data_IF_286496866293
#
_entry.id   IF_286496866293
#
_cell.length_a   1.000
_cell.length_b   1.000
_cell.length_c   1.000
_cell.angle_alpha   90.00
_cell.angle_beta   90.00
_cell.angle_gamma   90.00
#
_symmetry.space_group_name_H-M   'P 1'
#
loop_
_entity.id
_entity.type
_entity.pdbx_description
1 polymer ?
#
# COMPACT_ATOMS: atom_id res chain seq x y z
N UNK A 1 1.67 -6.61 3.19
CA UNK A 1 1.27 -6.13 2.59
C UNK A 1 1.52 -7.11 0.68
N UNK A 2 -0.15 -7.13 0.10
CA UNK A 2 0.26 -7.78 -1.37
C UNK A 2 -0.40 -6.82 -2.03
N UNK A 3 0.37 -6.62 -3.28
CA UNK A 3 0.08 -5.77 -4.36
C UNK A 3 0.49 -6.74 -5.70
N UNK A 4 -0.50 -6.55 -6.51
CA UNK A 4 -0.22 -6.74 -7.80
C UNK A 4 -0.61 -6.10 -8.45
N UNK A 5 -0.21 -5.95 -10.40
CA UNK A 5 -0.60 -4.93 -11.21
C UNK A 5 -1.27 -5.85 -12.14
N UNK A 6 -2.14 -5.21 -13.57
CA UNK A 6 -2.27 -5.71 -14.59
C UNK A 6 -1.36 -4.66 -15.29
N UNK A 7 -0.86 -5.76 -16.14
CA UNK A 7 0.37 -5.68 -17.61
C UNK A 7 -1.20 -4.64 -18.71
N UNK A 8 -0.98 -3.98 -20.01
CA UNK A 8 -1.23 -3.63 -20.96
C UNK A 8 -1.57 -5.16 -21.61
N UNK A 9 -2.29 -5.63 -22.43
CA UNK A 9 -2.75 -6.80 -23.12
C UNK A 9 -1.62 -6.55 -23.82
N UNK A 10 -0.40 -7.91 -24.35
CA UNK A 10 -0.05 -8.06 -25.14
C UNK A 10 -0.10 -8.76 -26.44
N UNK A 11 -0.07 -8.62 -27.91
CA UNK A 11 -0.59 -9.32 -28.56
C UNK A 11 0.12 -10.57 -28.70
N UNK A 12 1.48 -11.04 -28.65
CA UNK A 12 1.93 -12.19 -28.80
C UNK A 12 3.07 -12.32 -27.58
N UNK A 13 3.70 -13.60 -27.93
CA UNK A 13 4.99 -13.86 -26.57
C UNK A 13 6.36 -12.38 -27.32
N UNK A 14 6.35 -12.76 -28.43
CA UNK A 14 7.06 -11.46 -29.03
C UNK A 14 6.97 -10.34 -28.26
N UNK A 15 6.17 -9.19 -28.20
CA UNK A 15 5.51 -8.58 -27.28
C UNK A 15 6.28 -8.18 -26.42
N UNK A 16 6.38 -9.65 -25.62
CA UNK A 16 6.24 -9.94 -24.25
C UNK A 16 7.58 -9.72 -23.88
N UNK A 17 8.49 -10.08 -24.62
CA UNK A 17 9.80 -10.53 -24.75
C UNK A 17 10.50 -9.01 -25.18
N UNK A 18 9.97 -8.31 -26.14
CA UNK A 18 10.51 -7.32 -26.30
C UNK A 18 10.46 -6.39 -25.15
N UNK A 19 9.01 -6.67 -23.92
CA UNK A 19 9.06 -5.69 -22.74
C UNK A 19 9.72 -6.41 -21.80
N UNK A 20 10.18 -7.46 -21.68
CA UNK A 20 10.95 -8.40 -20.67
C UNK A 20 11.75 -7.62 -19.24
N UNK A 21 12.23 -6.47 -20.32
CA UNK A 21 12.68 -5.75 -18.55
C UNK A 21 12.50 -4.75 -17.87
N UNK A 22 10.55 -4.13 -18.87
CA UNK A 22 10.07 -3.94 -17.85
C UNK A 22 9.35 -4.88 -16.68
N UNK A 23 9.50 -5.83 -16.78
CA UNK A 23 8.70 -7.04 -15.44
C UNK A 23 9.49 -6.77 -14.37
N UNK A 24 11.21 -6.95 -14.25
CA UNK A 24 12.22 -6.77 -12.98
C UNK A 24 12.07 -5.49 -12.54
N UNK A 25 11.75 -3.92 -13.61
CA UNK A 25 11.70 -2.59 -13.09
C UNK A 25 10.25 -2.92 -12.31
N UNK A 26 9.17 -3.39 -12.71
CA UNK A 26 8.32 -3.19 -12.31
C UNK A 26 8.16 -3.46 -10.93
N UNK A 27 8.74 -5.04 -10.89
CA UNK A 27 8.98 -5.81 -9.38
C UNK A 27 10.04 -4.92 -8.64
N UNK A 28 11.10 -4.01 -8.93
CA UNK A 28 11.47 -3.14 -8.21
C UNK A 28 11.37 -2.20 -7.71
N UNK A 29 10.36 -1.25 -8.29
CA UNK A 29 9.47 -0.26 -8.45
C UNK A 29 8.40 -0.85 -7.15
N UNK A 30 7.78 -1.06 -7.40
CA UNK A 30 6.33 -1.81 -6.54
C UNK A 30 7.12 -2.28 -5.13
N UNK A 31 8.08 -2.73 -4.74
CA UNK A 31 8.95 -3.25 -3.90
C UNK A 31 9.47 -2.21 -2.68
N UNK A 32 10.09 -0.83 -3.72
CA UNK A 32 11.03 0.16 -2.90
C UNK A 32 9.61 0.77 -3.25
N UNK A 33 8.55 1.29 -3.92
CA UNK A 33 7.69 2.59 -3.32
C UNK A 33 7.11 1.90 -2.08
N UNK A 34 6.83 0.59 -1.44
CA UNK A 34 6.39 -0.09 -0.55
C UNK A 34 6.70 0.54 0.62
N UNK A 35 8.34 0.05 0.52
CA UNK A 35 9.18 0.06 1.74
C UNK A 35 9.50 1.71 1.88
N UNK A 36 9.55 2.82 1.05
CA UNK A 36 9.64 4.20 0.99
C UNK A 36 8.63 4.52 1.90
N UNK A 37 7.50 3.91 1.47
CA UNK A 37 6.08 5.14 1.64
C UNK A 37 5.79 4.52 3.10
N UNK A 38 5.93 2.96 3.71
CA UNK A 38 5.80 2.82 5.21
C UNK A 38 6.92 3.00 5.65
N UNK A 39 8.15 3.54 5.14
CA UNK A 39 8.95 4.18 6.57
C UNK A 39 9.25 5.40 6.54
N UNK A 40 8.68 6.23 5.55
CA UNK A 40 8.85 7.91 5.73
C UNK A 40 7.33 8.75 5.47
N UNK A 41 6.59 7.80 5.09
CA UNK A 41 4.94 8.61 5.71
C UNK A 41 4.59 8.29 6.58
N UNK A 42 4.56 10.12 7.29
CA UNK A 42 3.40 9.88 9.01
C UNK A 42 2.34 9.60 8.58
N UNK A 43 1.35 8.43 8.39
CA UNK A 43 0.73 7.74 7.77
C UNK A 43 -0.74 8.06 8.43
N UNK A 44 -2.02 9.15 7.92
CA UNK A 44 -3.01 9.39 8.55
C UNK A 44 -4.06 8.45 8.22
N UNK A 45 -4.03 6.76 7.52
CA UNK A 45 -4.25 5.81 7.56
C UNK A 45 -3.68 4.66 6.48
N UNK A 46 -4.58 3.85 7.13
CA UNK A 46 -3.82 2.45 5.97
C UNK A 46 -3.97 2.38 4.74
N UNK A 47 -5.28 3.19 4.05
CA UNK A 47 -5.76 3.60 2.61
C UNK A 47 -4.91 4.62 2.49
N UNK A 48 -4.61 5.87 3.00
CA UNK A 48 -3.64 6.59 2.31
C UNK A 48 -2.50 6.29 1.87
N UNK A 49 -2.05 5.48 2.69
CA UNK A 49 -0.58 5.10 2.55
C UNK A 49 -0.80 4.28 1.26
N UNK A 50 -1.74 3.34 1.12
CA UNK A 50 -2.00 2.32 -0.10
C UNK A 50 -2.24 2.83 -1.47
N UNK A 51 -2.92 4.18 -1.05
CA UNK A 51 -2.86 4.82 -2.44
C UNK A 51 -1.57 5.40 -2.58
N UNK A 52 -0.95 6.60 -2.16
CA UNK A 52 0.52 6.69 -2.37
C UNK A 52 1.44 6.00 -2.99
N UNK A 53 1.69 4.79 -2.06
CA UNK A 53 1.98 3.23 -3.01
C UNK A 53 2.03 3.28 -5.14
N UNK A 54 0.18 3.31 -5.11
CA UNK A 54 -0.44 2.30 -6.09
C UNK A 54 -0.14 3.64 -7.12
N UNK A 55 -0.32 4.91 -6.53
CA UNK A 55 -0.07 6.14 -7.37
C UNK A 55 1.24 5.81 -7.81
N UNK A 56 2.33 5.99 -6.67
CA UNK A 56 3.76 6.03 -7.57
C UNK A 56 4.09 5.28 -8.43
N UNK A 57 3.78 3.78 -7.75
CA UNK A 57 3.85 2.60 -8.88
C UNK A 57 3.32 2.84 -10.38
N UNK A 58 2.27 3.37 -10.26
CA UNK A 58 1.95 4.13 -11.53
C UNK A 58 2.89 4.67 -12.59
N UNK A 59 2.91 5.38 -12.10
CA UNK A 59 4.23 6.79 -12.67
C UNK A 59 4.97 6.01 -12.91
N UNK A 60 6.03 5.17 -12.03
CA UNK A 60 6.88 4.34 -12.56
C UNK A 60 6.80 3.33 -13.25
N UNK A 61 5.81 3.01 -13.64
CA UNK A 61 5.22 1.51 -14.31
C UNK A 61 4.69 1.79 -15.61
N UNK A 62 4.75 2.38 -17.12
CA UNK A 62 3.56 3.19 -17.64
C UNK A 62 2.80 2.37 -18.56
N UNK A 63 3.91 0.77 -18.60
CA UNK A 63 2.59 -0.21 -18.60
C UNK A 63 1.59 -1.15 -18.27
N UNK A 64 1.42 -0.59 -17.22
CA UNK A 64 0.48 -1.24 -16.32
C UNK A 64 -0.95 -0.36 -16.07
N UNK A 65 -1.89 -0.99 -16.16
CA UNK A 65 -3.15 -0.61 -16.25
C UNK A 65 -3.80 -0.56 -14.84
N UNK A 66 -3.51 -0.99 -14.13
CA UNK A 66 -3.80 -1.13 -12.67
C UNK A 66 -3.20 -1.91 -11.89
N UNK A 67 -3.42 -0.85 -10.78
CA UNK A 67 -2.68 -1.80 -9.23
C UNK A 67 -4.24 -2.07 -7.83
N UNK A 68 -3.84 -3.51 -7.47
CA UNK A 68 -4.74 -3.64 -7.24
C UNK A 68 -3.78 -3.84 -5.53
N UNK A 69 -4.15 -3.35 -4.30
CA UNK A 69 -3.75 -3.76 -3.13
C UNK A 69 -4.64 -4.59 -2.18
N UNK A 70 -4.02 -5.09 -1.01
CA UNK A 70 -4.97 -6.09 -0.29
C UNK A 70 -3.51 -6.00 1.36
N UNK A 71 -4.09 -5.36 2.27
CA UNK A 71 -3.20 -5.31 3.80
C UNK A 71 -3.71 -5.49 4.95
N UNK A 72 -3.49 -6.20 5.49
CA UNK A 72 -4.18 -6.23 6.98
C UNK A 72 -4.02 -5.60 8.00
N UNK A 73 -4.57 -4.64 8.59
CA UNK A 73 -3.93 -3.87 9.79
C UNK A 73 -3.75 -4.80 10.98
N UNK A 74 -2.58 -5.13 11.89
CA UNK A 74 -2.36 -6.10 12.13
C UNK A 74 -2.60 -5.10 13.82
N UNK A 75 -3.11 -5.35 14.65
CA UNK A 75 -3.54 -4.63 15.51
C UNK A 75 -1.97 -5.03 16.83
N UNK A 76 -1.75 -3.91 17.72
CA UNK A 76 -0.88 -3.83 18.51
C UNK A 76 -1.96 -2.80 19.59
N UNK A 77 -2.13 -3.83 20.94
CA UNK A 77 -3.32 -2.68 21.72
C UNK A 77 -2.38 -2.64 22.79
N UNK A 78 -2.44 -1.61 23.60
CA UNK A 78 -2.19 -1.24 24.95
C UNK A 78 -2.80 -1.66 25.87
N UNK A 79 -1.60 -2.20 26.63
CA UNK A 79 -2.24 -2.96 28.05
C UNK A 79 -1.96 -2.11 29.37
N UNK A 80 -3.41 -1.85 29.78
CA UNK A 80 -3.70 -1.17 31.46
C UNK A 80 -2.66 -1.76 32.35
N UNK A 81 -1.36 -1.42 32.76
CA UNK A 81 -0.95 -2.24 33.63
C UNK A 81 -1.05 -1.19 35.52
N UNK A 82 -1.54 -0.40 35.60
CA UNK A 82 -2.48 0.93 36.66
C UNK A 82 -2.86 -0.24 38.00
N UNK A 83 -3.41 -1.19 37.44
CA UNK A 83 -3.67 -2.01 39.00
C UNK A 83 -2.67 -2.94 39.56
N UNK A 84 -0.91 -2.51 38.73
CA UNK A 84 0.14 -3.74 39.66
C UNK A 84 0.33 -2.47 40.07
N UNK A 85 0.31 -1.89 40.64
CA UNK A 85 1.32 -1.05 41.99
C UNK A 85 1.52 0.62 41.13
N UNK A 86 0.57 0.44 40.23
CA UNK A 86 0.56 2.18 39.74
C UNK A 86 1.76 2.05 38.60
N UNK A 87 1.69 1.26 37.77
CA UNK A 87 2.60 1.00 36.67
C UNK A 87 2.23 1.59 35.20
N UNK A 88 2.24 3.06 34.78
CA UNK A 88 2.17 3.35 33.48
C UNK A 88 2.56 2.82 32.77
N UNK A 89 1.46 2.14 31.40
CA UNK A 89 2.02 1.74 30.24
C UNK A 89 0.44 2.09 29.33
N UNK A 90 0.38 3.33 29.14
CA UNK A 90 -0.78 3.89 28.34
C UNK A 90 -0.52 5.07 27.71
N UNK A 91 -1.12 5.45 26.69
CA UNK A 91 -0.72 6.89 25.52
C UNK A 91 0.58 6.91 25.09
N UNK A 92 1.32 8.36 25.87
CA UNK A 92 2.61 8.67 26.03
C UNK A 92 3.81 7.77 26.35
N UNK A 93 3.30 6.32 27.85
CA UNK A 93 3.96 6.05 28.60
C UNK A 93 4.30 4.63 28.33
N UNK A 94 2.93 4.36 26.88
CA UNK A 94 3.10 2.88 26.86
C UNK A 94 4.31 2.23 26.16
N UNK A 95 4.70 1.62 26.49
CA UNK A 95 6.07 0.35 26.12
C UNK A 95 5.58 -1.38 26.03
N UNK A 96 4.83 -1.68 26.54
CA UNK A 96 4.41 -3.03 26.47
C UNK A 96 2.58 -3.05 25.80
N UNK A 97 3.08 -4.09 24.51
CA UNK A 97 2.03 -3.92 23.87
C UNK A 97 1.13 -5.27 23.64
N UNK A 98 0.02 -5.34 23.18
CA UNK A 98 -0.91 -7.07 23.38
C UNK A 98 -0.68 -7.21 21.66
N UNK A 99 -0.16 -8.02 20.71
CA UNK A 99 -0.17 -7.88 19.32
C UNK A 99 -1.83 -9.25 19.42
N UNK A 100 -2.56 -9.03 18.36
CA UNK A 100 -3.59 -9.57 18.06
C UNK A 100 -3.46 -10.40 17.01
N UNK A 101 -3.73 -11.57 17.46
CA UNK A 101 -4.10 -12.67 16.36
C UNK A 101 -4.81 -12.09 15.03
N UNK A 102 -6.88 -11.94 16.28
CA UNK A 102 -7.15 -11.50 15.41
C UNK A 102 -8.63 -10.66 16.19
N UNK A 103 -9.37 -9.93 16.12
CA UNK A 103 -9.67 -9.89 14.65
C UNK A 103 -8.80 -8.80 13.66
N UNK A 104 -8.46 -8.78 12.53
CA UNK A 104 -7.56 -7.87 12.15
C UNK A 104 -9.05 -6.67 10.91
N UNK A 105 -8.70 -5.27 10.67
CA UNK A 105 -9.30 -5.06 9.33
C UNK A 105 -8.65 -5.20 8.09
N UNK A 106 -9.23 -5.48 7.39
CA UNK A 106 -8.52 -5.66 5.80
C UNK A 106 -8.77 -4.95 5.04
N UNK A 107 -8.03 -3.85 4.20
CA UNK A 107 -8.15 -2.83 3.29
C UNK A 107 -7.63 -3.51 1.75
N UNK A 108 -8.62 -2.88 1.14
CA UNK A 108 -8.24 -3.49 -0.50
C UNK A 108 -9.06 -2.30 -1.09
N UNK A 109 -8.14 -2.02 -2.59
CA UNK A 109 -8.34 -1.47 -2.99
C UNK A 109 -7.83 -1.71 -4.72
N UNK A 110 -8.41 -0.85 -5.49
CA UNK A 110 -7.60 -0.98 -6.94
C UNK A 110 -7.84 0.60 -7.75
N UNK A 111 -6.51 0.86 -7.92
CA UNK A 111 -6.25 1.51 -8.35
C UNK A 111 -6.04 2.17 -10.25
N UNK A 112 -6.31 2.78 -11.14
CA UNK A 112 -6.32 2.78 -12.56
C UNK A 112 -6.15 3.93 -12.73
N UNK A 113 -5.50 4.81 -14.01
CA UNK A 113 -5.53 5.68 -14.54
C UNK A 113 -6.93 6.30 -14.92
N UNK A 114 -6.86 7.28 -15.23
CA UNK A 114 -8.10 8.49 -15.45
C UNK A 114 -8.22 7.83 -16.59
N UNK A 115 -9.45 7.81 -17.15
CA UNK A 115 -9.85 8.09 -18.42
C UNK A 115 -10.83 9.24 -18.86
N UNK A 116 -10.41 10.33 -18.09
CA UNK A 116 -11.26 11.75 -18.26
C UNK A 116 -9.86 12.32 -19.07
N UNK A 117 -11.18 13.16 -20.44
CA UNK A 117 -10.05 13.89 -20.64
C UNK A 117 -9.55 15.29 -19.73
N UNK A 118 -8.45 15.91 -19.49
CA UNK A 118 -7.51 16.71 -18.71
C UNK A 118 -8.48 17.89 -18.81
N UNK A 119 -9.36 17.90 -20.00
CA UNK A 119 -10.40 19.43 -19.90
C UNK A 119 -11.71 19.62 -19.47
N UNK A 120 -12.27 18.36 -18.89
CA UNK A 120 -12.93 18.53 -17.79
C UNK A 120 -12.78 17.54 -16.27
N UNK A 121 -12.31 19.03 -15.73
CA UNK A 121 -11.92 18.83 -14.11
C UNK A 121 -13.03 18.97 -13.66
N UNK A 122 -14.14 17.68 -12.93
CA UNK A 122 -15.41 17.49 -12.30
C UNK A 122 -14.83 18.54 -11.20
N UNK A 123 -15.29 19.57 -10.67
CA UNK A 123 -15.52 20.14 -9.29
C UNK A 123 -15.80 19.46 -8.25
N UNK A 124 -14.69 18.88 -7.80
CA UNK A 124 -15.34 18.47 -6.11
C UNK A 124 -15.18 19.64 -5.15
#
# INVERSE_FOLDING_TARGET
MDIKWRWKHFQDVSEVEANASHFTRAFASARDASFKAFAEDNSISAQATLYKIAEKFLDFVPLAEAVEYSWPNKHYVEIDLSWHKGIHNTDKDADVYLPQSAPNGLIKGTLTRSTLDKGRSAKL
#
